data_IF_436042899383
#
_entry.id   IF_436042899383
#
_cell.length_a   1.000
_cell.length_b   1.000
_cell.length_c   1.000
_cell.angle_alpha   90.00
_cell.angle_beta   90.00
_cell.angle_gamma   90.00
#
_symmetry.space_group_name_H-M   'P 1'
#
loop_
_entity.id
_entity.type
_entity.pdbx_description
1 polymer ?
#
# COMPACT_ATOMS: atom_id res chain seq x y z
N UNK A 1 -73.75 8.58 -11.25
CA UNK A 1 -72.42 9.00 -12.15
C UNK A 1 -71.48 9.72 -10.98
N UNK A 2 -69.84 8.68 -11.43
CA UNK A 2 -69.16 8.74 -11.02
C UNK A 2 -67.95 10.12 -11.01
N UNK A 3 -67.73 10.93 -10.34
CA UNK A 3 -66.76 11.69 -10.35
C UNK A 3 -65.38 11.14 -10.31
N UNK A 4 -64.47 11.21 -11.30
CA UNK A 4 -62.95 10.45 -11.57
C UNK A 4 -62.08 11.67 -11.48
N UNK A 5 -60.99 11.92 -10.53
CA UNK A 5 -60.04 12.43 -10.75
C UNK A 5 -58.92 11.94 -10.02
N UNK A 6 -57.80 11.17 -10.11
CA UNK A 6 -56.79 11.52 -10.96
C UNK A 6 -55.78 10.97 -9.83
N UNK A 7 -54.54 10.37 -9.30
CA UNK A 7 -53.71 10.95 -8.55
C UNK A 7 -52.13 11.23 -9.71
N UNK A 8 -51.48 12.14 -9.47
CA UNK A 8 -50.26 12.50 -9.73
C UNK A 8 -49.14 11.78 -9.64
N UNK A 9 -48.69 11.18 -11.31
CA UNK A 9 -47.73 10.84 -11.51
C UNK A 9 -45.85 11.65 -11.15
N UNK A 10 -45.37 11.32 -10.66
CA UNK A 10 -44.14 12.02 -9.89
C UNK A 10 -42.94 11.11 -11.38
N UNK A 11 -42.39 11.70 -12.51
CA UNK A 11 -41.79 11.18 -13.31
C UNK A 11 -40.03 11.51 -12.44
N UNK A 12 -38.96 10.40 -11.69
CA UNK A 12 -38.16 10.35 -11.38
C UNK A 12 -37.23 10.60 -12.94
N UNK A 13 -36.23 11.57 -12.77
CA UNK A 13 -35.21 11.59 -14.21
C UNK A 13 -34.61 10.58 -13.80
N UNK A 14 -33.35 10.05 -14.22
CA UNK A 14 -32.56 9.03 -14.43
C UNK A 14 -31.07 10.46 -14.06
N UNK A 15 -30.31 10.18 -12.51
CA UNK A 15 -29.47 10.94 -12.56
C UNK A 15 -28.13 10.17 -13.09
N UNK A 16 -27.05 10.55 -14.21
CA UNK A 16 -26.11 10.02 -14.47
C UNK A 16 -25.18 10.19 -13.17
N UNK A 17 -24.78 8.89 -13.52
CA UNK A 17 -23.96 9.07 -12.31
C UNK A 17 -22.21 9.21 -13.09
N UNK A 18 -22.09 10.40 -13.17
CA UNK A 18 -20.16 10.78 -13.24
C UNK A 18 -19.43 9.49 -12.74
N UNK A 19 -18.84 8.90 -13.82
CA UNK A 19 -17.60 8.57 -13.48
C UNK A 19 -16.38 9.51 -13.70
N UNK A 20 -15.93 9.50 -12.69
CA UNK A 20 -14.44 10.31 -12.62
C UNK A 20 -13.39 9.79 -13.90
N UNK A 21 -13.55 9.63 -15.15
CA UNK A 21 -12.72 9.40 -15.78
C UNK A 21 -11.72 10.06 -16.11
N UNK A 22 -10.20 9.70 -15.18
CA UNK A 22 -8.93 10.47 -15.13
C UNK A 22 -7.87 9.24 -15.15
N UNK A 23 -7.93 8.24 -15.55
CA UNK A 23 -6.54 7.38 -16.00
C UNK A 23 -5.49 8.09 -16.84
N UNK A 24 -4.65 8.65 -15.93
CA UNK A 24 -3.50 9.06 -16.06
C UNK A 24 -2.30 7.73 -16.41
N UNK A 25 -2.57 7.10 -17.20
CA UNK A 25 -1.96 6.11 -17.27
C UNK A 25 -2.26 4.94 -18.21
N UNK A 26 -1.84 3.74 -18.60
CA UNK A 26 -2.13 3.14 -20.26
C UNK A 26 -3.40 1.70 -19.77
N UNK A 27 -3.39 1.08 -20.67
CA UNK A 27 -4.52 0.42 -20.09
C UNK A 27 -4.43 -0.58 -19.08
N UNK A 28 -5.50 -0.66 -18.17
CA UNK A 28 -5.52 -1.46 -16.85
C UNK A 28 -4.77 -2.91 -17.22
N UNK A 29 -4.02 -3.49 -16.69
CA UNK A 29 -3.79 -4.69 -16.60
C UNK A 29 -2.83 -5.44 -15.48
N UNK A 30 -3.56 -6.83 -15.04
CA UNK A 30 -3.24 -8.08 -14.43
C UNK A 30 -2.99 -8.97 -15.20
N UNK A 31 -1.79 -9.63 -15.13
CA UNK A 31 -1.24 -10.62 -16.16
C UNK A 31 -0.32 -10.96 -15.53
N UNK A 32 -0.27 -12.68 -15.80
CA UNK A 32 1.01 -13.13 -15.52
C UNK A 32 1.77 -13.33 -16.54
N UNK A 33 3.29 -12.78 -16.59
CA UNK A 33 4.21 -12.61 -17.27
C UNK A 33 5.63 -13.58 -17.05
N UNK A 34 5.53 -14.62 -17.50
CA UNK A 34 6.78 -15.58 -17.27
C UNK A 34 6.39 -16.14 -16.28
N UNK A 35 7.38 -15.65 -14.72
CA UNK A 35 7.33 -15.39 -13.31
C UNK A 35 6.66 -14.17 -12.50
N UNK A 36 6.36 -13.41 -13.58
CA UNK A 36 6.00 -11.98 -12.81
C UNK A 36 4.43 -11.94 -13.44
N UNK A 37 4.25 -11.98 -12.06
CA UNK A 37 2.85 -10.73 -11.98
C UNK A 37 2.62 -9.40 -12.29
N UNK A 38 2.22 -8.74 -13.03
CA UNK A 38 2.09 -7.58 -13.86
C UNK A 38 0.76 -7.24 -13.48
N UNK A 39 0.46 -5.86 -12.06
CA UNK A 39 -0.84 -5.02 -12.07
C UNK A 39 -0.83 -3.56 -12.26
N UNK A 40 -0.90 -3.35 -13.56
CA UNK A 40 -0.47 -1.67 -13.55
C UNK A 40 -1.58 -1.09 -13.91
N UNK A 41 -1.84 0.68 -13.87
CA UNK A 41 -2.59 1.11 -13.78
C UNK A 41 -4.34 1.07 -13.81
N UNK A 42 -4.13 0.11 -12.58
CA UNK A 42 -5.31 0.12 -11.60
C UNK A 42 -5.83 1.62 -10.67
N UNK A 43 -7.40 1.84 -11.15
CA UNK A 43 -7.95 2.96 -10.47
C UNK A 43 -8.98 2.61 -10.17
N UNK A 44 -9.48 2.89 -8.85
CA UNK A 44 -10.81 2.83 -7.69
C UNK A 44 -10.85 0.92 -7.90
N UNK A 45 -10.07 0.29 -7.83
CA UNK A 45 -10.27 -1.24 -7.80
C UNK A 45 -10.36 -1.63 -6.55
N UNK A 46 -10.83 -2.18 -5.75
CA UNK A 46 -10.88 -2.53 -4.46
C UNK A 46 -11.06 -3.96 -4.14
N UNK A 47 -10.96 -4.69 -4.85
CA UNK A 47 -11.04 -6.02 -5.34
C UNK A 47 -10.39 -7.05 -6.11
N UNK A 48 -8.98 -6.34 -6.00
CA UNK A 48 -7.99 -7.13 -6.92
C UNK A 48 -6.90 -8.16 -5.98
N UNK A 49 -7.29 -9.26 -6.50
CA UNK A 49 -6.89 -10.48 -6.01
C UNK A 49 -6.14 -11.18 -7.09
N UNK A 50 -5.26 -11.96 -6.43
CA UNK A 50 -4.00 -12.72 -7.33
C UNK A 50 -3.18 -13.51 -6.53
N UNK A 51 -4.71 -15.00 -6.75
CA UNK A 51 -4.97 -16.20 -5.61
C UNK A 51 -3.89 -17.49 -6.34
N UNK A 52 -3.36 -17.02 -7.82
CA UNK A 52 -2.66 -18.46 -8.08
C UNK A 52 -1.18 -18.48 -8.18
N UNK A 53 -0.96 -17.73 -6.99
CA UNK A 53 0.76 -17.53 -6.85
C UNK A 53 1.55 -18.81 -6.28
N UNK A 54 2.76 -18.58 -6.29
CA UNK A 54 3.88 -19.66 -5.89
C UNK A 54 4.89 -18.96 -5.47
N UNK A 55 5.93 -19.83 -4.70
CA UNK A 55 7.91 -19.35 -3.59
C UNK A 55 8.40 -18.73 -5.34
N UNK A 56 8.20 -18.68 -6.55
CA UNK A 56 9.12 -18.35 -7.56
C UNK A 56 8.39 -16.85 -8.03
N UNK A 57 6.82 -16.73 -7.83
CA UNK A 57 6.57 -15.55 -8.54
C UNK A 57 6.89 -14.13 -8.11
N UNK A 58 7.32 -13.26 -8.52
CA UNK A 58 7.29 -11.69 -7.89
C UNK A 58 6.15 -11.14 -8.51
N UNK A 59 5.61 -10.23 -7.94
CA UNK A 59 4.58 -8.98 -8.02
C UNK A 59 5.49 -8.24 -8.08
N UNK A 60 4.78 -7.39 -9.51
CA UNK A 60 4.67 -6.35 -9.74
C UNK A 60 3.53 -4.75 -10.27
N UNK A 61 3.45 -4.16 -9.19
CA UNK A 61 2.37 -3.06 -9.35
C UNK A 61 2.82 -1.67 -9.60
N UNK A 62 2.19 -0.95 -10.49
CA UNK A 62 2.89 0.40 -10.79
C UNK A 62 1.40 1.12 -11.70
N UNK A 63 1.45 2.11 -11.00
CA UNK A 63 0.69 3.26 -11.20
C UNK A 63 -0.37 3.09 -11.19
N UNK A 64 -0.77 2.29 -10.10
CA UNK A 64 -2.16 2.00 -9.36
C UNK A 64 -2.55 3.19 -8.49
N UNK A 65 -3.71 3.72 -8.31
CA UNK A 65 -4.29 4.98 -8.10
C UNK A 65 -5.40 4.31 -7.10
N UNK A 66 -5.96 4.48 -5.97
CA UNK A 66 -7.08 4.59 -5.41
C UNK A 66 -7.63 3.04 -5.55
N UNK A 67 -6.75 1.82 -5.30
CA UNK A 67 -6.96 0.64 -5.03
C UNK A 67 -6.41 -0.07 -4.23
N UNK A 68 -7.26 -1.17 -3.52
CA UNK A 68 -6.79 -2.46 -3.04
C UNK A 68 -6.26 -3.54 -3.49
N UNK A 69 -5.22 -4.34 -3.29
CA UNK A 69 -5.04 -5.10 -3.91
C UNK A 69 -3.96 -6.58 -3.44
N UNK A 70 -4.99 -7.33 -2.96
CA UNK A 70 -4.70 -8.74 -2.39
C UNK A 70 -3.83 -9.84 -2.69
N UNK A 71 -2.65 -10.27 -2.52
CA UNK A 71 -1.70 -11.31 -2.96
C UNK A 71 -1.45 -12.16 -2.19
N UNK A 72 -1.99 -13.48 -2.44
CA UNK A 72 -2.46 -14.87 -1.39
C UNK A 72 -1.40 -15.84 -1.80
N UNK A 73 -0.81 -16.13 -0.24
CA UNK A 73 0.03 -17.39 -0.61
C UNK A 73 1.51 -16.74 -0.77
N UNK A 74 2.42 -17.26 -0.38
CA UNK A 74 4.10 -17.22 -0.28
C UNK A 74 4.70 -16.56 -2.14
N UNK A 75 5.13 -15.77 -2.13
CA UNK A 75 5.35 -15.05 -3.50
C UNK A 75 7.27 -14.82 -2.90
N UNK A 76 8.08 -14.43 -3.79
CA UNK A 76 9.51 -14.39 -3.93
C UNK A 76 9.27 -12.93 -3.45
N UNK A 77 8.62 -12.01 -3.82
CA UNK A 77 8.99 -10.35 -3.98
C UNK A 77 7.47 -9.60 -4.39
N UNK A 78 7.34 -8.84 -3.80
CA UNK A 78 6.41 -7.87 -4.32
C UNK A 78 7.30 -6.36 -4.16
N UNK A 79 7.01 -5.40 -5.38
CA UNK A 79 7.48 -4.05 -5.68
C UNK A 79 5.71 -2.98 -6.52
N UNK A 80 5.93 -1.81 -5.64
CA UNK A 80 4.77 -1.56 -5.45
C UNK A 80 5.77 -0.09 -6.11
N UNK A 81 5.81 0.41 -7.30
CA UNK A 81 6.18 1.30 -8.46
C UNK A 81 5.20 2.78 -8.58
N UNK A 82 5.19 4.00 -8.44
CA UNK A 82 4.95 5.29 -8.56
C UNK A 82 2.65 4.79 -8.72
N UNK A 83 2.35 4.38 -7.14
CA UNK A 83 1.88 3.90 -7.00
C UNK A 83 1.02 5.34 -5.63
N UNK A 84 -0.29 5.43 -5.93
CA UNK A 84 -0.78 6.89 -4.88
C UNK A 84 -2.19 6.20 -4.16
N UNK A 85 -2.53 5.96 -3.33
CA UNK A 85 -3.21 6.08 -2.43
C UNK A 85 -4.18 4.12 -2.92
N UNK A 86 -2.64 3.48 -2.27
CA UNK A 86 -2.96 1.77 -2.57
C UNK A 86 -2.55 0.99 -1.26
N UNK A 87 -4.02 0.23 -1.39
CA UNK A 87 -3.77 -0.40 0.19
C UNK A 87 -3.23 -1.79 -0.63
N UNK A 88 -2.34 -2.40 0.07
CA UNK A 88 -1.63 -3.89 -0.30
C UNK A 88 -2.16 -4.85 1.11
N UNK A 89 -2.56 -6.20 0.63
CA UNK A 89 -2.88 -6.73 1.59
C UNK A 89 -1.92 -8.51 0.86
N UNK A 90 -1.09 -8.82 2.11
CA UNK A 90 -0.39 -10.28 1.29
C UNK A 90 0.07 -11.12 2.95
N UNK A 91 -0.38 -12.60 2.07
CA UNK A 91 0.23 -13.26 3.46
C UNK A 91 1.71 -13.36 3.42
N UNK A 92 2.58 -13.73 2.59
CA UNK A 92 4.24 -13.81 3.04
C UNK A 92 4.90 -13.28 1.67
N UNK A 93 6.35 -13.30 1.89
CA UNK A 93 7.47 -13.30 0.71
C UNK A 93 8.70 -13.45 1.41
N UNK A 94 9.09 -14.22 0.33
CA UNK A 94 10.84 -14.88 1.07
C UNK A 94 11.78 -13.53 1.20
N UNK A 95 12.08 -12.35 0.07
CA UNK A 95 12.98 -11.61 0.43
C UNK A 95 11.87 -10.32 1.15
N UNK A 96 11.23 -9.56 -0.13
CA UNK A 96 10.98 -8.18 0.55
C UNK A 96 10.39 -7.62 -0.35
N UNK A 97 9.43 -6.56 0.45
CA UNK A 97 8.55 -5.66 -0.27
C UNK A 97 8.81 -4.57 -0.65
N UNK A 98 8.70 -3.21 -1.44
CA UNK A 98 9.04 -2.54 -1.66
C UNK A 98 8.44 -1.24 -2.08
N UNK A 99 8.56 -0.32 -1.75
CA UNK A 99 7.69 0.96 -2.33
C UNK A 99 8.47 1.59 -2.93
N UNK A 100 8.22 2.17 -3.78
CA UNK A 100 9.53 3.56 -4.49
C UNK A 100 8.54 4.27 -5.00
N UNK A 101 8.96 5.71 -5.31
CA UNK A 101 8.29 6.70 -5.66
C UNK A 101 6.00 6.61 -5.21
N UNK A 102 5.87 5.77 -4.05
CA UNK A 102 4.53 6.24 -3.96
C UNK A 102 4.16 7.09 -2.97
N UNK A 103 2.84 7.38 -3.09
CA UNK A 103 2.27 8.43 -1.83
C UNK A 103 0.71 7.58 -1.08
N UNK A 104 0.69 7.75 -0.36
CA UNK A 104 -0.60 7.27 1.02
C UNK A 104 -0.82 6.01 0.89
N UNK A 105 0.65 5.08 0.74
CA UNK A 105 0.44 3.75 1.34
C UNK A 105 0.11 3.35 2.66
N UNK A 106 -1.06 1.89 2.40
CA UNK A 106 -0.76 1.21 3.20
C UNK A 106 -0.42 -0.47 2.85
N UNK A 107 0.36 -0.95 3.92
CA UNK A 107 0.49 -2.63 3.51
C UNK A 107 0.26 -3.49 4.83
N UNK A 108 -0.66 -4.08 4.44
CA UNK A 108 -0.65 -4.97 5.93
C UNK A 108 -0.28 -6.88 5.45
N UNK A 109 0.25 -7.29 6.31
CA UNK A 109 1.20 -8.35 6.41
C UNK A 109 0.42 -9.67 7.47
N UNK A 110 -0.12 -10.64 6.74
CA UNK A 110 -0.92 -11.96 7.65
C UNK A 110 0.04 -13.00 7.87
N UNK A 111 1.35 -12.84 7.71
CA UNK A 111 2.23 -13.84 8.09
C UNK A 111 3.44 -13.27 8.32
N UNK A 112 4.63 -13.65 7.08
CA UNK A 112 6.45 -13.04 7.89
C UNK A 112 6.29 -12.50 6.51
N UNK A 113 7.47 -11.65 6.40
CA UNK A 113 8.12 -10.59 5.86
C UNK A 113 9.43 -10.05 6.23
N UNK A 114 10.63 -10.71 5.51
CA UNK A 114 11.58 -9.98 6.08
C UNK A 114 12.21 -8.86 6.39
N UNK A 115 11.97 -8.06 5.30
CA UNK A 115 12.26 -6.83 4.88
C UNK A 115 11.44 -6.11 4.19
N UNK A 116 11.67 -4.75 4.41
CA UNK A 116 10.10 -3.93 3.81
C UNK A 116 11.25 -2.68 3.43
N UNK A 117 11.68 -2.15 2.30
CA UNK A 117 11.95 -1.33 1.74
C UNK A 117 10.99 -0.28 1.38
N UNK A 118 11.93 1.22 1.43
CA UNK A 118 10.27 2.33 1.14
C UNK A 118 11.37 3.30 0.69
N UNK A 119 11.43 3.63 -0.50
CA UNK A 119 12.39 4.73 -1.55
C UNK A 119 11.32 5.33 -2.13
N UNK A 120 11.77 7.16 -2.02
CA UNK A 120 11.05 8.00 -2.11
C UNK A 120 9.16 7.80 -2.43
N UNK A 121 9.33 7.50 -1.12
CA UNK A 121 8.09 7.37 -0.73
C UNK A 121 7.29 8.20 0.64
N UNK A 122 5.83 9.07 0.22
CA UNK A 122 5.70 10.12 0.86
C UNK A 122 4.27 9.09 1.38
N UNK A 123 4.02 8.94 2.87
CA UNK A 123 2.99 8.39 3.69
C UNK A 123 3.50 6.95 3.46
N UNK A 124 3.30 6.03 4.37
CA UNK A 124 3.10 4.70 4.24
C UNK A 124 3.34 3.84 5.48
N UNK A 125 2.30 3.18 5.30
CA UNK A 125 1.99 2.78 6.78
C UNK A 125 1.75 0.92 6.35
N UNK A 126 2.39 0.32 6.93
CA UNK A 126 2.82 -0.57 7.56
C UNK A 126 2.36 -1.32 8.80
N UNK A 127 1.49 -2.60 8.53
CA UNK A 127 0.58 -3.25 9.76
C UNK A 127 1.28 -4.92 9.61
N UNK A 128 2.00 -5.15 10.52
CA UNK A 128 2.50 -6.31 10.90
C UNK A 128 1.51 -7.28 11.42
N UNK A 129 2.27 -8.56 11.06
CA UNK A 129 1.30 -9.60 11.95
C UNK A 129 1.98 -9.76 13.45
N UNK A 130 1.67 -10.58 14.41
CA UNK A 130 1.91 -11.11 15.71
C UNK A 130 3.18 -11.93 15.31
N UNK A 131 3.47 -12.35 13.77
CA UNK A 131 4.49 -13.29 13.51
C UNK A 131 5.64 -12.47 12.97
N UNK A 132 5.49 -11.63 12.05
CA UNK A 132 6.12 -10.40 11.66
C UNK A 132 7.06 -9.31 11.81
N UNK A 133 7.42 -9.43 13.71
CA UNK A 133 7.45 -8.30 14.63
C UNK A 133 9.56 -8.50 14.46
N UNK A 134 9.95 -9.23 13.65
CA UNK A 134 11.76 -9.23 13.22
C UNK A 134 11.80 -8.91 11.74
N UNK A 135 10.68 -7.97 11.05
CA UNK A 135 10.61 -6.78 9.71
C UNK A 135 11.61 -6.21 10.25
N UNK A 136 12.73 -6.19 8.74
CA UNK A 136 13.61 -5.34 9.01
C UNK A 136 13.15 -3.81 8.08
N UNK A 137 13.19 -2.67 8.58
CA UNK A 137 12.87 -1.60 7.75
C UNK A 137 14.34 -0.81 7.07
N UNK A 138 14.08 -0.52 5.62
CA UNK A 138 15.21 0.03 4.95
C UNK A 138 14.32 1.26 4.45
N UNK A 139 14.81 2.27 4.80
CA UNK A 139 14.14 3.59 4.01
C UNK A 139 15.15 4.67 3.19
N UNK A 140 14.71 5.36 2.54
CA UNK A 140 15.69 6.31 2.01
C UNK A 140 14.89 7.16 1.34
N UNK A 141 14.69 8.20 1.49
CA UNK A 141 14.19 9.67 0.52
C UNK A 141 12.62 9.32 0.97
N UNK A 142 12.31 9.29 2.12
CA UNK A 142 10.60 9.28 2.26
C UNK A 142 10.22 9.56 3.86
N UNK A 143 9.02 10.21 3.43
CA UNK A 143 8.27 11.07 4.30
C UNK A 143 7.34 9.98 4.88
N UNK A 144 6.71 10.72 6.46
CA UNK A 144 5.40 9.82 7.20
C UNK A 144 5.12 8.73 6.72
N UNK A 145 6.29 7.72 7.34
CA UNK A 145 6.10 6.46 7.69
C UNK A 145 5.79 6.11 8.98
N UNK A 146 5.17 4.77 8.83
CA UNK A 146 4.57 4.36 10.21
C UNK A 146 4.54 2.76 10.42
N UNK A 147 5.27 1.84 11.68
CA UNK A 147 4.96 0.72 11.82
C UNK A 147 3.70 0.54 12.52
N UNK A 148 2.89 -0.53 12.12
CA UNK A 148 1.76 -0.39 12.87
C UNK A 148 1.81 -2.40 13.76
N UNK A 149 1.72 -2.09 14.90
CA UNK A 149 2.39 -3.33 15.67
C UNK A 149 0.78 -3.82 16.54
N UNK A 150 0.52 -4.68 16.27
CA UNK A 150 -0.82 -5.49 16.72
C UNK A 150 -0.66 -5.98 18.25
N UNK A 151 -1.25 -5.05 19.07
CA UNK A 151 -1.46 -5.35 20.56
C UNK A 151 -2.93 -6.03 20.89
N UNK A 152 -3.81 -6.48 20.36
CA UNK A 152 -5.33 -6.76 20.55
C UNK A 152 -6.04 -7.10 19.00
N UNK A 153 -7.18 -7.81 19.06
CA UNK A 153 -7.61 -8.12 18.16
C UNK A 153 -8.75 -6.79 17.31
N UNK A 154 -7.64 -6.66 16.19
CA UNK A 154 -8.38 -5.46 15.57
C UNK A 154 -7.56 -4.24 16.02
N UNK A 155 -6.58 -4.17 16.99
CA UNK A 155 -5.81 -2.96 17.65
C UNK A 155 -4.42 -3.26 17.58
N UNK A 156 -3.86 -1.44 16.83
CA UNK A 156 -2.58 -1.90 16.50
C UNK A 156 -1.81 -0.63 17.04
N UNK A 157 -1.11 -0.62 18.08
CA UNK A 157 0.30 0.46 18.46
C UNK A 157 0.88 1.08 17.02
N UNK A 158 0.91 2.39 17.05
CA UNK A 158 1.81 2.97 15.60
C UNK A 158 2.88 3.38 15.93
N UNK A 159 3.76 3.43 15.42
CA UNK A 159 5.57 3.62 15.54
C UNK A 159 6.15 4.54 14.53
N UNK A 160 6.15 5.44 14.70
CA UNK A 160 6.96 6.20 13.31
C UNK A 160 8.25 5.84 13.10
N UNK A 161 8.53 5.87 11.77
CA UNK A 161 10.08 5.78 11.27
C UNK A 161 10.75 6.73 11.19
N UNK A 162 11.90 7.10 12.10
CA UNK A 162 12.58 8.15 12.21
C UNK A 162 13.14 9.20 10.40
N UNK A 163 12.88 9.91 10.14
CA UNK A 163 13.25 10.24 8.77
C UNK A 163 14.45 11.59 8.94
N UNK A 164 14.27 12.16 9.67
CA UNK A 164 15.90 13.54 9.81
C UNK A 164 16.89 12.67 11.16
N UNK A 165 18.18 12.88 10.38
CA UNK A 165 19.15 12.42 11.52
C UNK A 165 20.01 13.88 11.09
N UNK A 166 20.78 13.60 12.70
CA UNK A 166 21.86 14.44 13.03
C UNK A 166 23.04 13.41 12.75
N UNK A 167 23.90 14.55 12.35
CA UNK A 167 24.88 14.08 11.72
C UNK A 167 26.52 15.23 12.59
N UNK A 168 27.39 14.84 13.24
CA UNK A 168 28.57 15.16 13.81
C UNK A 168 29.42 14.41 13.67
N UNK A 169 30.49 15.64 13.74
CA UNK A 169 31.93 14.47 14.27
C UNK A 169 32.06 14.40 15.95
N UNK A 170 32.51 12.65 16.05
CA UNK A 170 32.75 12.30 17.36
C UNK A 170 34.26 12.54 17.37
N UNK A 171 35.13 12.68 18.33
CA UNK A 171 36.73 12.96 18.95
C UNK A 171 37.46 13.77 17.57
N UNK A 172 36.92 14.50 16.46
CA UNK A 172 37.24 14.85 15.39
C UNK A 172 37.99 13.99 14.15
N UNK A 173 37.56 12.40 14.58
CA UNK A 173 38.09 11.98 13.65
C UNK A 173 36.93 10.77 13.27
N UNK A 174 35.78 10.57 13.35
CA UNK A 174 34.46 10.21 12.86
C UNK A 174 33.24 10.48 12.73
N UNK A 175 32.88 10.67 11.03
CA UNK A 175 31.08 11.31 11.74
C UNK A 175 30.48 10.12 12.30
N UNK A 176 29.62 10.30 13.10
CA UNK A 176 28.52 9.65 13.29
C UNK A 176 27.22 10.37 13.21
N UNK A 177 26.12 9.23 12.58
CA UNK A 177 24.94 9.44 12.70
C UNK A 177 23.69 8.87 13.21
N UNK A 178 23.03 9.60 14.32
CA UNK A 178 21.75 9.52 15.16
C UNK A 178 20.24 9.36 14.15
N UNK A 179 19.48 9.43 14.49
CA UNK A 179 18.10 9.79 14.28
C UNK A 179 17.82 10.89 15.16
N UNK A 180 17.32 11.89 14.50
CA UNK A 180 16.75 13.54 15.24
C UNK A 180 15.29 12.84 15.57
N UNK A 181 15.59 12.18 16.81
CA UNK A 181 13.98 12.11 17.78
C UNK A 181 13.38 13.24 17.64
N UNK A 182 12.52 14.02 17.34
CA UNK A 182 11.73 14.51 17.08
C UNK A 182 10.70 14.15 17.99
N UNK A 183 11.03 14.34 19.78
CA UNK A 183 9.95 14.23 20.99
C UNK A 183 8.22 14.33 20.10
N UNK A 184 7.38 13.88 19.61
CA UNK A 184 6.63 13.99 19.20
C UNK A 184 5.64 12.66 19.65
N UNK A 185 5.83 12.59 20.71
CA UNK A 185 4.14 11.48 21.16
C UNK A 185 4.01 12.13 22.64
#
# INVERSE_FOLDING_TARGET
KPGKTSPSQTTVKPQTTHAPTSATGGPPKLALEGNKWVVEYQTGKHDLRITETNMRHCIYIFKCTNSTITVEGKVNSIVLDQCTKVGLQFTSVVSLVEFINCKSMKAQVTERVPTIQIEKTDGCHIYLSSISLDTQFITSKSSEMSVNIPIDDGEYKEYPIAEQFKTYFKDDKQLVTVPNESSGV
#
